data_IF_172388028030
#
_entry.id   IF_172388028030
#
_cell.length_a   1.000
_cell.length_b   1.000
_cell.length_c   1.000
_cell.angle_alpha   90.00
_cell.angle_beta   90.00
_cell.angle_gamma   90.00
#
_symmetry.space_group_name_H-M   'P 1'
#
loop_
_entity.id
_entity.type
_entity.pdbx_description
1 polymer ?
#
# COMPACT_ATOMS: atom_id res chain seq x y z
N UNK A 1 21.96 30.94 13.88
CA UNK A 1 21.92 30.47 12.70
C UNK A 1 20.45 30.23 12.73
N UNK A 2 19.40 30.34 12.56
CA UNK A 2 18.29 29.54 12.56
C UNK A 2 18.10 29.08 11.12
N UNK A 3 17.31 28.01 11.47
CA UNK A 3 17.18 26.50 9.90
C UNK A 3 16.40 27.68 8.68
N UNK A 4 15.27 28.33 9.37
CA UNK A 4 14.77 28.54 8.04
C UNK A 4 15.32 29.71 7.09
N UNK A 5 16.98 30.36 7.82
CA UNK A 5 17.66 31.37 7.15
C UNK A 5 19.03 30.62 6.54
N UNK A 6 19.30 29.45 6.75
CA UNK A 6 20.18 28.80 6.33
C UNK A 6 19.65 27.75 4.91
N UNK A 7 18.66 27.90 5.06
CA UNK A 7 17.64 27.04 4.00
C UNK A 7 17.17 27.94 2.80
N UNK A 8 17.11 29.26 3.41
CA UNK A 8 16.47 30.27 2.25
C UNK A 8 18.39 30.60 1.90
N UNK A 9 19.23 31.44 2.47
CA UNK A 9 20.78 31.00 1.87
C UNK A 9 21.26 29.93 0.66
N UNK A 10 20.87 28.38 0.91
CA UNK A 10 21.23 27.66 0.15
C UNK A 10 20.34 27.68 -1.40
N UNK A 11 19.01 27.98 -0.86
CA UNK A 11 17.89 28.09 -2.51
C UNK A 11 18.29 29.12 -3.17
N UNK A 12 18.54 29.88 -2.44
CA UNK A 12 19.07 31.59 -3.60
C UNK A 12 20.35 31.43 -3.92
N UNK A 13 21.07 29.82 -3.98
CA UNK A 13 22.45 29.82 -4.45
C UNK A 13 21.99 29.32 -5.82
N UNK A 14 20.91 27.96 -5.49
CA UNK A 14 20.44 27.43 -6.73
C UNK A 14 19.60 28.15 -8.11
N UNK A 15 20.46 27.69 -9.04
CA UNK A 15 19.45 27.90 -10.29
C UNK A 15 17.84 27.84 -10.73
N UNK A 16 16.84 28.23 -11.15
CA UNK A 16 15.57 28.08 -11.10
C UNK A 16 15.11 27.14 -11.00
N UNK A 17 15.38 26.15 -11.94
CA UNK A 17 14.73 24.42 -11.91
C UNK A 17 15.48 23.91 -10.46
N UNK A 18 16.33 24.19 -9.91
CA UNK A 18 16.73 23.54 -8.48
C UNK A 18 15.59 23.95 -7.55
N UNK A 19 15.31 25.08 -7.54
CA UNK A 19 14.59 25.67 -6.83
C UNK A 19 13.30 25.04 -6.80
N UNK A 20 12.52 25.06 -8.04
CA UNK A 20 11.25 24.50 -8.44
C UNK A 20 11.16 22.93 -7.72
N UNK A 21 12.68 22.16 -7.85
CA UNK A 21 12.75 20.74 -7.45
C UNK A 21 12.27 20.99 -5.67
N UNK A 22 13.78 21.71 -5.16
CA UNK A 22 13.12 21.65 -3.35
C UNK A 22 11.71 22.52 -3.49
N UNK A 23 10.99 23.20 -4.02
CA UNK A 23 9.64 23.08 -3.59
C UNK A 23 8.79 21.91 -3.81
N UNK A 24 8.83 21.32 -4.93
CA UNK A 24 8.45 20.08 -4.94
C UNK A 24 8.51 18.58 -3.47
N UNK A 25 9.77 18.70 -3.59
CA UNK A 25 10.10 17.96 -2.30
C UNK A 25 9.44 18.39 -1.25
N UNK A 26 9.16 19.80 -0.94
CA UNK A 26 8.69 20.13 0.11
C UNK A 26 7.38 19.93 0.19
N UNK A 27 6.19 20.18 -0.93
CA UNK A 27 5.35 19.51 -1.13
C UNK A 27 5.24 18.09 -1.04
N UNK A 28 5.93 17.29 -1.32
CA UNK A 28 5.78 16.03 -1.27
C UNK A 28 6.27 15.70 0.49
N UNK A 29 6.68 16.28 1.35
CA UNK A 29 6.98 15.79 2.50
C UNK A 29 5.94 16.28 3.34
N UNK A 30 5.05 17.16 2.93
CA UNK A 30 3.58 17.29 3.21
C UNK A 30 2.86 16.23 2.95
N UNK A 31 2.46 16.26 1.65
CA UNK A 31 1.65 15.09 1.26
C UNK A 31 2.31 13.80 2.20
N UNK A 32 3.17 12.94 2.28
CA UNK A 32 3.81 11.66 2.40
C UNK A 32 3.33 11.68 4.04
N UNK A 33 3.22 12.83 4.79
CA UNK A 33 2.40 12.99 6.62
C UNK A 33 1.26 12.88 6.27
N UNK A 34 0.65 13.41 5.42
CA UNK A 34 -1.01 13.15 5.30
C UNK A 34 -1.51 11.63 4.81
N UNK A 35 -0.49 11.02 4.40
CA UNK A 35 -0.64 9.41 3.77
C UNK A 35 -0.07 8.58 5.03
N UNK A 36 -1.55 8.59 6.00
CA UNK A 36 -1.42 7.96 7.17
C UNK A 36 -1.19 6.01 6.54
N UNK A 37 0.11 5.92 7.57
CA UNK A 37 0.54 4.55 7.32
C UNK A 37 -0.54 3.52 7.01
N UNK A 38 -0.73 3.09 6.14
CA UNK A 38 -1.46 1.68 5.68
C UNK A 38 -1.67 1.08 7.10
N UNK A 39 -3.11 1.09 7.67
CA UNK A 39 -3.01 -0.12 8.83
C UNK A 39 -2.50 -1.27 8.50
N UNK A 40 -1.45 -2.03 8.69
CA UNK A 40 -1.03 -3.21 8.20
C UNK A 40 -2.19 -4.14 8.11
N UNK A 41 -2.28 -4.77 7.00
CA UNK A 41 -3.30 -6.13 6.48
C UNK A 41 -2.87 -7.33 8.02
N UNK A 42 -2.04 -7.56 8.33
CA UNK A 42 -2.40 -8.27 9.79
C UNK A 42 -2.89 -7.78 10.57
N UNK A 43 -4.23 -8.59 11.10
CA UNK A 43 -5.17 -8.39 11.81
C UNK A 43 -6.46 -8.31 10.85
N UNK A 44 -6.43 -7.87 9.82
CA UNK A 44 -7.85 -7.60 9.18
C UNK A 44 -8.59 -8.53 9.13
N UNK A 45 -8.29 -10.03 9.13
CA UNK A 45 -8.89 -11.20 9.44
C UNK A 45 -9.28 -11.53 10.62
N UNK A 46 -8.87 -10.84 11.89
CA UNK A 46 -9.14 -11.83 13.39
C UNK A 46 -10.61 -11.47 13.78
N UNK A 47 -11.59 -10.44 13.68
CA UNK A 47 -12.84 -10.38 13.91
C UNK A 47 -14.06 -11.11 13.00
N UNK A 48 -13.16 -12.20 12.14
CA UNK A 48 -13.74 -13.18 11.48
C UNK A 48 -13.37 -14.38 11.74
N UNK A 49 -14.72 -14.79 12.78
CA UNK A 49 -14.77 -16.24 13.39
C UNK A 49 -14.91 -17.26 12.04
N UNK A 50 -14.60 -17.11 11.22
CA UNK A 50 -14.72 -18.13 10.40
C UNK A 50 -13.73 -19.37 11.05
N UNK A 51 -14.29 -20.55 11.64
CA UNK A 51 -13.79 -21.77 11.93
C UNK A 51 -14.16 -22.39 10.86
N UNK A 52 -13.27 -23.24 9.86
CA UNK A 52 -13.72 -23.99 8.56
C UNK A 52 -12.73 -25.19 8.90
N UNK A 53 -13.07 -26.22 9.16
CA UNK A 53 -13.05 -27.37 9.17
C UNK A 53 -12.57 -27.72 7.86
N UNK A 54 -11.39 -29.33 8.06
CA UNK A 54 -11.09 -29.86 6.60
C UNK A 54 -12.60 -30.31 6.01
N UNK A 55 -13.36 -31.09 6.70
CA UNK A 55 -14.24 -31.65 6.23
C UNK A 55 -15.44 -30.64 5.38
N UNK A 56 -15.34 -29.64 5.83
CA UNK A 56 -16.33 -28.52 5.10
C UNK A 56 -15.58 -28.12 3.76
N UNK A 57 -14.18 -27.86 3.93
CA UNK A 57 -13.19 -27.53 2.80
C UNK A 57 -13.70 -28.89 1.47
N UNK A 58 -13.59 -29.95 2.04
CA UNK A 58 -13.60 -30.96 1.03
C UNK A 58 -14.74 -31.42 0.31
N UNK A 59 -15.94 -31.40 1.10
CA UNK A 59 -17.30 -31.34 1.31
C UNK A 59 -17.58 -29.98 -0.55
N UNK A 60 -17.16 -28.70 0.10
CA UNK A 60 -17.15 -27.46 -0.70
C UNK A 60 -16.40 -27.80 -2.07
N UNK A 61 -15.41 -27.96 -2.21
CA UNK A 61 -14.63 -28.53 -3.36
C UNK A 61 -15.01 -29.40 -4.16
N UNK A 62 -16.23 -30.77 -3.55
CA UNK A 62 -16.53 -32.11 -4.14
C UNK A 62 -17.56 -31.32 -5.08
N UNK A 63 -18.67 -30.25 -4.45
CA UNK A 63 -19.73 -29.64 -4.88
C UNK A 63 -19.58 -28.55 -5.72
N UNK A 64 -18.38 -27.93 -5.56
CA UNK A 64 -18.18 -26.77 -6.84
C UNK A 64 -17.11 -27.60 -7.73
N UNK A 65 -16.65 -28.47 -7.77
CA UNK A 65 -15.34 -28.97 -8.77
C UNK A 65 -16.23 -30.21 -9.26
N UNK A 66 -17.32 -31.11 -8.64
CA UNK A 66 -17.76 -32.20 -8.80
C UNK A 66 -18.60 -32.27 -10.24
N UNK A 67 -19.11 -30.93 -11.12
CA UNK A 67 -19.34 -30.64 -12.67
C UNK A 67 -18.84 -29.81 -13.11
N UNK A 68 -17.40 -29.73 -12.39
CA UNK A 68 -16.38 -28.86 -13.40
C UNK A 68 -16.14 -29.85 -14.27
N UNK A 69 -16.38 -29.44 -15.73
CA UNK A 69 -16.23 -29.92 -17.50
C UNK A 69 -14.26 -30.43 -17.60
N UNK A 70 -14.62 -31.57 -17.38
CA UNK A 70 -13.58 -32.43 -17.69
C UNK A 70 -13.50 -32.71 -19.26
N UNK A 71 -13.08 -31.96 -20.12
CA UNK A 71 -12.85 -32.14 -21.23
C UNK A 71 -11.94 -33.27 -21.53
N UNK A 72 -12.07 -34.93 -21.97
CA UNK A 72 -11.03 -35.60 -22.55
C UNK A 72 -10.49 -35.22 -23.19
N UNK A 73 -8.93 -35.06 -21.89
CA UNK A 73 -7.74 -34.61 -22.95
C UNK A 73 -7.05 -35.90 -23.45
N UNK A 74 -8.04 -35.85 -25.05
CA UNK A 74 -7.08 -36.29 -25.95
C UNK A 74 -5.58 -35.88 -26.42
#
# INVERSE_FOLDING_TARGET
MDIEQAILEQIRRLPPSEQHEVLNFAAFLHYRRSVSPYRGVKGLWTDIDAQVSAEEIDAARRELWGSFPREDIA
#
